data_IF_327726826160
#
_entry.id   IF_327726826160
#
_cell.length_a   1.000
_cell.length_b   1.000
_cell.length_c   1.000
_cell.angle_alpha   90.00
_cell.angle_beta   90.00
_cell.angle_gamma   90.00
#
_symmetry.space_group_name_H-M   'P 1'
#
loop_
_entity.id
_entity.type
_entity.pdbx_description
1 polymer ?
#
# COMPACT_ATOMS: atom_id res chain seq x y z
N UNK A 1 -4.78 5.82 6.07
CA UNK A 1 -4.68 6.10 4.25
C UNK A 1 -5.75 7.19 4.46
N UNK A 2 -5.04 8.32 3.50
CA UNK A 2 -6.21 9.60 2.76
C UNK A 2 -6.54 9.34 1.45
N UNK A 3 -7.21 9.33 1.29
CA UNK A 3 -7.62 9.03 -0.36
C UNK A 3 -8.79 9.97 -1.20
N UNK A 4 -8.25 10.91 -2.29
CA UNK A 4 -9.49 11.78 -2.88
C UNK A 4 -9.29 11.64 -4.35
N UNK A 5 -10.57 10.99 -4.43
CA UNK A 5 -11.62 10.79 -5.48
C UNK A 5 -11.90 12.65 -5.83
N UNK A 6 -11.36 12.29 -7.65
CA UNK A 6 -11.71 13.60 -8.27
C UNK A 6 -12.39 13.87 -9.60
N UNK A 7 -13.27 14.83 -9.74
CA UNK A 7 -14.25 14.73 -11.09
C UNK A 7 -13.88 16.22 -11.28
N UNK A 8 -14.74 16.27 -12.27
CA UNK A 8 -15.01 17.93 -12.91
C UNK A 8 -16.34 18.44 -11.92
N UNK A 9 -17.38 17.89 -11.90
CA UNK A 9 -18.39 18.57 -11.35
C UNK A 9 -18.58 18.66 -9.66
N UNK A 10 -18.10 16.87 -8.70
CA UNK A 10 -18.21 16.62 -7.96
C UNK A 10 -19.80 16.29 -7.80
N UNK A 11 -20.67 16.02 -8.62
CA UNK A 11 -21.98 15.89 -8.15
C UNK A 11 -22.72 14.66 -8.09
N UNK A 12 -21.63 13.28 -9.00
CA UNK A 12 -22.70 12.49 -9.23
C UNK A 12 -21.48 11.18 -8.66
N UNK A 13 -20.24 10.97 -9.95
CA UNK A 13 -19.06 9.69 -9.97
C UNK A 13 -18.44 9.46 -8.54
N UNK A 14 -17.72 10.42 -7.98
CA UNK A 14 -17.19 11.03 -7.06
C UNK A 14 -17.45 11.34 -5.78
N UNK A 15 -18.76 11.60 -5.92
CA UNK A 15 -19.29 11.50 -4.24
C UNK A 15 -20.18 9.56 -4.03
N UNK A 16 -20.29 9.10 -5.23
CA UNK A 16 -20.71 7.58 -5.14
C UNK A 16 -19.20 7.53 -4.79
N UNK A 17 -18.16 7.17 -5.33
CA UNK A 17 -16.82 6.72 -5.10
C UNK A 17 -16.06 7.06 -3.66
N UNK A 18 -16.87 8.20 -2.72
CA UNK A 18 -16.65 8.28 -1.42
C UNK A 18 -16.80 7.88 -0.52
N UNK A 19 -18.41 7.93 -1.04
CA UNK A 19 -19.58 7.04 -0.18
C UNK A 19 -19.05 5.33 -0.13
N UNK A 20 -18.83 4.94 -1.50
CA UNK A 20 -18.63 3.51 -1.62
C UNK A 20 -17.41 3.18 -0.66
N UNK A 21 -16.51 3.56 -1.39
CA UNK A 21 -15.19 3.62 -0.28
C UNK A 21 -15.13 3.78 1.22
N UNK A 22 -15.32 5.11 1.87
CA UNK A 22 -15.86 4.92 3.27
C UNK A 22 -16.82 4.01 3.79
N UNK A 23 -17.69 3.44 2.75
CA UNK A 23 -18.54 2.06 3.15
C UNK A 23 -17.77 1.06 4.08
N UNK A 24 -16.88 0.56 2.30
CA UNK A 24 -16.00 -0.80 2.09
C UNK A 24 -14.68 -0.89 3.35
N UNK A 25 -14.32 0.57 3.50
CA UNK A 25 -13.09 0.50 4.32
C UNK A 25 -13.17 1.03 5.53
N UNK A 26 -14.35 1.17 6.11
CA UNK A 26 -14.36 1.95 7.82
C UNK A 26 -13.82 2.78 8.18
N UNK A 27 -13.28 2.73 9.12
CA UNK A 27 -12.29 3.48 10.18
C UNK A 27 -11.07 3.75 9.33
N UNK A 28 -10.20 2.86 8.37
CA UNK A 28 -9.20 2.16 7.66
C UNK A 28 -8.53 3.13 7.07
N UNK A 29 -9.34 4.12 6.44
CA UNK A 29 -9.43 5.22 5.46
C UNK A 29 -10.21 6.14 5.84
N UNK A 30 -9.49 7.47 5.84
CA UNK A 30 -9.44 9.07 5.31
C UNK A 30 -10.51 9.32 3.83
N UNK A 31 -11.56 9.12 3.16
CA UNK A 31 -11.66 9.46 1.84
C UNK A 31 -12.70 10.75 1.93
N UNK A 32 -12.18 11.35 0.99
CA UNK A 32 -12.52 12.52 0.48
C UNK A 32 -12.99 12.70 -1.05
N UNK A 33 -13.67 13.63 -1.48
CA UNK A 33 -14.02 14.06 -2.58
C UNK A 33 -13.96 15.44 -3.44
N UNK A 34 -13.47 15.78 -4.71
CA UNK A 34 -13.87 17.37 -4.90
C UNK A 34 -13.64 17.53 -6.24
N UNK A 35 -14.10 18.40 -6.76
CA UNK A 35 -14.28 19.14 -8.05
C UNK A 35 -13.78 20.11 -9.05
N UNK A 36 -13.00 20.17 -10.20
CA UNK A 36 -12.36 21.52 -10.40
C UNK A 36 -13.64 22.49 -10.73
N UNK A 37 -14.60 21.85 -11.07
CA UNK A 37 -16.23 22.96 -10.82
C UNK A 37 -17.32 22.26 -10.53
N UNK A 38 -17.26 22.64 -9.27
CA UNK A 38 -18.16 21.93 -8.00
C UNK A 38 -19.08 22.53 -8.46
N UNK A 39 -20.39 21.25 -8.79
CA UNK A 39 -22.22 21.97 -8.50
C UNK A 39 -22.58 21.39 -7.58
N UNK A 40 -23.91 20.60 -7.46
CA UNK A 40 -24.72 20.12 -6.35
C UNK A 40 -24.18 18.82 -6.43
N UNK A 41 -24.49 17.81 -5.77
CA UNK A 41 -25.12 16.96 -5.37
C UNK A 41 -26.20 16.24 -5.67
N UNK A 42 -25.80 15.32 -7.60
CA UNK A 42 -26.87 14.99 -7.92
C UNK A 42 -28.25 14.11 -7.18
N UNK A 43 -29.55 14.52 -7.13
CA UNK A 43 -30.48 13.61 -6.53
C UNK A 43 -29.92 11.79 -7.13
N UNK A 44 -30.37 11.67 -8.05
CA UNK A 44 -30.08 10.15 -8.10
C UNK A 44 -28.89 9.64 -8.20
N UNK A 45 -27.89 10.16 -8.01
CA UNK A 45 -26.59 9.99 -7.30
C UNK A 45 -26.90 8.91 -5.73
N UNK A 46 -27.62 10.01 -5.13
CA UNK A 46 -27.73 9.80 -3.55
C UNK A 46 -28.71 8.79 -3.60
N UNK A 47 -30.10 9.30 -4.24
CA UNK A 47 -31.15 8.10 -4.88
C UNK A 47 -30.35 6.26 -4.87
N UNK A 48 -29.02 6.24 -6.03
CA UNK A 48 -28.77 5.13 -5.96
C UNK A 48 -27.90 4.38 -4.73
N UNK A 49 -27.13 5.23 -4.28
CA UNK A 49 -26.41 4.92 -2.75
C UNK A 49 -27.56 4.93 -1.87
N UNK A 50 -28.64 4.96 -1.39
CA UNK A 50 -29.63 5.22 -0.80
C UNK A 50 -30.43 3.78 -1.04
N UNK A 51 -30.65 3.27 -2.29
CA UNK A 51 -31.12 2.10 -2.47
C UNK A 51 -30.51 0.65 -1.92
N UNK A 52 -29.04 1.28 -1.63
CA UNK A 52 -28.02 -0.17 -1.53
C UNK A 52 -28.07 0.32 -0.01
N UNK A 53 -28.53 1.36 0.79
CA UNK A 53 -28.56 1.38 2.10
C UNK A 53 -27.23 1.89 2.76
N UNK A 54 -26.32 2.51 1.62
CA UNK A 54 -25.18 3.23 1.97
C UNK A 54 -25.83 5.09 2.57
N UNK A 55 -25.02 5.68 3.46
CA UNK A 55 -25.43 6.63 4.17
C UNK A 55 -25.33 8.00 3.46
N UNK A 56 -25.86 9.18 2.95
CA UNK A 56 -25.78 10.06 2.32
C UNK A 56 -25.38 11.72 2.69
N UNK A 57 -25.84 11.38 3.82
CA UNK A 57 -26.39 12.74 4.92
C UNK A 57 -25.17 13.79 4.78
N UNK A 58 -23.67 13.41 5.04
CA UNK A 58 -22.92 14.24 4.75
C UNK A 58 -22.16 14.37 3.77
N UNK A 59 -22.65 13.43 2.29
CA UNK A 59 -22.21 13.89 0.98
C UNK A 59 -22.64 15.32 0.54
N UNK A 60 -21.24 16.21 -0.16
CA UNK A 60 -21.80 17.59 -0.23
C UNK A 60 -20.43 17.40 -1.69
N UNK A 61 -20.77 18.68 -2.52
CA UNK A 61 -20.27 18.62 -3.66
C UNK A 61 -19.27 19.56 -3.41
N UNK A 62 -17.93 19.76 -3.76
CA UNK A 62 -16.69 20.30 -3.19
C UNK A 62 -15.70 20.61 -3.84
N UNK A 63 -15.31 22.18 -3.85
CA UNK A 63 -14.16 22.79 -4.49
C UNK A 63 -12.64 22.03 -4.18
N UNK A 64 -11.49 22.05 -5.41
CA UNK A 64 -10.56 21.07 -5.45
C UNK A 64 -9.78 22.34 -4.26
N UNK A 65 -10.29 23.82 -4.84
CA UNK A 65 -9.48 25.27 -4.15
C UNK A 65 -8.87 25.03 -2.35
N UNK A 66 -7.80 25.09 -2.26
CA UNK A 66 -7.02 24.20 -1.21
C UNK A 66 -6.79 22.81 -1.08
N UNK A 67 -7.31 22.42 -2.00
CA UNK A 67 -6.84 20.73 -1.42
C UNK A 67 -4.87 20.21 -1.97
N UNK A 68 -4.73 21.38 -3.33
CA UNK A 68 -3.36 21.20 -3.45
C UNK A 68 -2.65 20.77 -2.56
N UNK A 69 -2.41 21.67 -1.59
CA UNK A 69 -1.11 21.54 -0.75
C UNK A 69 -1.58 20.44 0.43
N UNK A 70 -2.91 19.60 0.29
CA UNK A 70 -2.90 18.33 1.28
C UNK A 70 -2.46 17.08 0.44
N UNK A 71 -1.23 16.70 1.50
CA UNK A 71 -1.11 15.51 0.96
C UNK A 71 -1.63 14.35 1.28
N UNK A 72 -2.26 13.41 0.30
CA UNK A 72 -3.08 12.25 0.34
C UNK A 72 -2.07 10.85 -0.42
N UNK A 73 -2.49 9.90 0.32
CA UNK A 73 -1.73 8.70 -0.26
C UNK A 73 -1.85 8.75 -1.47
N UNK A 74 -3.31 8.19 -1.96
CA UNK A 74 -4.07 8.47 -3.32
C UNK A 74 -4.52 9.37 -4.08
N UNK A 75 -4.74 9.89 -5.47
CA UNK A 75 -5.39 10.87 -5.76
C UNK A 75 -6.45 9.85 -6.91
N UNK A 76 -7.46 10.00 -6.87
CA UNK A 76 -8.07 8.62 -7.90
C UNK A 76 -9.08 9.61 -9.20
N UNK A 77 -8.32 10.39 -10.12
CA UNK A 77 -9.60 10.45 -11.04
C UNK A 77 -10.50 9.75 -11.73
N UNK A 78 -11.72 10.44 -11.82
CA UNK A 78 -12.77 9.42 -12.33
C UNK A 78 -13.16 9.87 -13.55
N UNK A 79 -12.81 10.83 -14.33
CA UNK A 79 -12.63 10.93 -15.54
C UNK A 79 -11.72 11.31 -16.46
N UNK A 80 -11.92 11.71 -18.04
CA UNK A 80 -10.29 12.34 -18.64
C UNK A 80 -10.37 13.69 -18.51
N UNK A 81 -11.37 14.39 -18.02
CA UNK A 81 -11.28 15.78 -17.89
C UNK A 81 -10.81 16.11 -16.93
N UNK A 82 -11.17 15.45 -15.69
CA UNK A 82 -10.65 15.67 -14.50
C UNK A 82 -8.81 14.94 -14.29
N UNK A 83 -8.48 13.98 -14.98
CA UNK A 83 -7.58 13.65 -15.27
C UNK A 83 -6.13 14.58 -15.89
N UNK A 84 -6.97 15.47 -16.69
CA UNK A 84 -5.96 16.45 -17.45
C UNK A 84 -5.85 17.82 -16.59
N UNK A 85 -7.06 18.52 -15.56
CA UNK A 85 -7.03 19.39 -15.19
C UNK A 85 -5.76 18.92 -13.77
N UNK A 86 -6.52 18.10 -12.88
CA UNK A 86 -5.84 17.67 -11.48
C UNK A 86 -4.18 17.08 -11.62
N UNK A 87 -3.97 15.93 -12.75
CA UNK A 87 -2.71 15.87 -12.57
C UNK A 87 -1.30 16.45 -12.15
N UNK A 88 -1.29 17.82 -13.12
CA UNK A 88 -0.16 18.71 -13.32
C UNK A 88 -0.38 19.69 -11.71
N UNK A 89 -1.73 19.62 -10.86
CA UNK A 89 -1.84 19.96 -8.77
C UNK A 89 -1.16 19.30 -8.20
N UNK A 90 -1.40 17.50 -8.43
CA UNK A 90 -1.12 16.55 -7.40
C UNK A 90 0.45 16.26 -8.13
N UNK A 91 0.82 16.37 -8.86
CA UNK A 91 2.00 16.28 -9.26
C UNK A 91 3.49 15.34 -8.12
N UNK A 92 3.91 14.20 -7.98
CA UNK A 92 4.78 13.84 -7.23
C UNK A 92 3.73 13.19 -5.97
N UNK A 93 2.49 12.78 -6.29
CA UNK A 93 2.16 12.25 -5.10
C UNK A 93 1.04 10.73 -6.00
N UNK A 94 0.77 9.66 -5.45
CA UNK A 94 0.05 8.49 -6.35
C UNK A 94 -1.37 8.83 -7.01
N UNK A 95 -1.03 9.24 -8.27
CA UNK A 95 -1.88 9.42 -9.07
C UNK A 95 -2.92 8.75 -9.71
N UNK A 96 -3.34 7.81 -9.59
CA UNK A 96 -4.73 6.46 -10.19
C UNK A 96 -5.83 7.38 -11.19
N UNK A 97 -5.51 6.86 -12.59
CA UNK A 97 -7.20 7.29 -13.53
C UNK A 97 -7.70 6.04 -13.72
N UNK A 98 -9.14 6.35 -13.66
CA UNK A 98 -10.04 4.89 -13.46
C UNK A 98 -11.18 5.91 -14.54
N UNK A 99 -11.83 5.47 -15.56
CA UNK A 99 -12.35 6.23 -16.55
C UNK A 99 -13.90 5.19 -16.40
N UNK A 100 -14.87 6.11 -15.86
CA UNK A 100 -16.56 5.61 -16.10
C UNK A 100 -17.42 7.01 -17.34
N UNK A 101 -18.10 6.04 -17.36
CA UNK A 101 -19.07 6.88 -18.19
C UNK A 101 -19.60 8.22 -17.25
N UNK A 102 -20.33 8.86 -17.88
CA UNK A 102 -21.03 10.19 -16.86
C UNK A 102 -22.32 9.71 -17.04
N UNK A 103 -22.73 8.99 -15.81
CA UNK A 103 -24.52 9.07 -15.69
C UNK A 103 -25.33 9.94 -15.55
N UNK A 104 -25.17 11.35 -15.27
CA UNK A 104 -25.31 12.29 -15.54
C UNK A 104 -25.93 12.95 -16.91
N UNK A 105 -25.01 12.29 -18.01
CA UNK A 105 -25.29 12.49 -19.80
C UNK A 105 -26.65 11.70 -20.22
N UNK A 106 -26.98 10.58 -19.23
CA UNK A 106 -28.33 9.63 -19.79
C UNK A 106 -29.01 9.85 -18.78
N UNK A 107 -28.85 10.50 -17.72
CA UNK A 107 -30.03 10.74 -16.54
C UNK A 107 -30.76 9.89 -16.10
N UNK A 108 -31.13 8.14 -16.14
CA UNK A 108 -31.51 7.56 -15.97
C UNK A 108 -31.00 6.45 -14.75
N UNK A 109 -32.27 5.72 -13.69
CA UNK A 109 -31.42 5.25 -12.44
C UNK A 109 -30.67 4.51 -13.06
N UNK A 110 -30.81 3.45 -13.88
CA UNK A 110 -29.90 2.38 -14.32
C UNK A 110 -28.93 2.94 -14.75
N UNK A 111 -28.21 4.70 -15.17
CA UNK A 111 -27.04 4.62 -15.60
C UNK A 111 -26.09 4.90 -14.19
N UNK A 112 -27.06 5.28 -13.15
CA UNK A 112 -26.11 5.80 -11.94
C UNK A 112 -26.21 3.85 -10.99
N UNK A 113 -27.15 3.27 -11.29
CA UNK A 113 -26.77 1.96 -10.66
C UNK A 113 -25.84 1.35 -11.41
N UNK A 114 -25.65 1.36 -12.73
CA UNK A 114 -24.44 0.83 -13.04
C UNK A 114 -22.99 1.57 -13.03
N UNK A 115 -22.97 2.42 -12.61
CA UNK A 115 -22.17 3.41 -12.40
C UNK A 115 -21.61 3.26 -10.63
N UNK A 116 -22.53 2.78 -10.36
CA UNK A 116 -22.49 2.11 -8.37
C UNK A 116 -22.15 0.81 -8.74
N UNK A 117 -22.17 0.40 -9.07
CA UNK A 117 -21.87 -1.32 -9.31
C UNK A 117 -20.35 -1.31 -9.93
N UNK A 118 -20.00 -0.63 -11.36
CA UNK A 118 -18.76 -0.65 -11.82
C UNK A 118 -17.62 0.32 -10.63
N UNK A 119 -17.74 1.17 -9.87
CA UNK A 119 -16.77 1.75 -9.24
C UNK A 119 -16.80 0.72 -7.62
N UNK A 120 -18.21 0.07 -7.15
CA UNK A 120 -17.55 -0.70 -6.46
C UNK A 120 -17.07 -2.13 -6.75
N UNK A 121 -17.13 -2.58 -7.94
CA UNK A 121 -15.79 -3.44 -8.47
C UNK A 121 -14.35 -2.76 -8.35
N UNK A 122 -14.28 -1.71 -9.06
CA UNK A 122 -13.02 -1.12 -9.28
C UNK A 122 -12.40 -0.59 -7.33
N UNK A 123 -13.65 -0.11 -6.55
CA UNK A 123 -12.87 -0.26 -5.23
C UNK A 123 -12.49 -1.30 -4.16
N UNK A 124 -13.15 -2.62 -4.75
CA UNK A 124 -12.94 -3.75 -4.02
C UNK A 124 -11.65 -4.14 -4.68
N UNK A 125 -11.36 -4.25 -6.10
CA UNK A 125 -9.64 -4.22 -6.37
C UNK A 125 -8.92 -3.43 -6.03
N UNK A 126 -9.48 -1.94 -5.48
CA UNK A 126 -8.28 -1.33 -4.89
C UNK A 126 -8.14 -1.89 -3.47
N UNK A 127 -9.03 -1.82 -2.71
CA UNK A 127 -9.06 -2.52 -1.24
C UNK A 127 -8.00 -3.74 -1.16
N UNK A 128 -8.34 -5.01 -1.76
CA UNK A 128 -7.67 -6.09 -1.88
C UNK A 128 -6.06 -6.06 -2.00
N UNK A 129 -5.75 -4.66 -3.39
CA UNK A 129 -4.41 -5.14 -3.62
C UNK A 129 -3.47 -4.03 -2.04
N UNK A 130 -4.48 -3.28 -1.63
CA UNK A 130 -3.85 -2.39 -0.49
C UNK A 130 -3.59 -3.45 0.80
N UNK A 131 -4.62 -4.00 1.03
CA UNK A 131 -4.60 -4.70 2.20
C UNK A 131 -3.15 -6.17 1.76
N UNK A 132 -3.26 -6.49 0.41
CA UNK A 132 -1.53 -7.16 0.10
C UNK A 132 -0.53 -6.29 0.54
N UNK A 133 -0.25 -4.64 0.33
CA UNK A 133 0.33 -4.10 0.69
C UNK A 133 0.44 -3.48 2.60
N UNK A 134 -0.56 -3.50 3.09
CA UNK A 134 -0.73 -3.51 4.61
C UNK A 134 -0.02 -4.76 4.96
N UNK A 135 -0.25 -6.00 4.39
CA UNK A 135 0.68 -7.47 4.93
C UNK A 135 2.04 -7.41 4.83
N UNK A 136 2.46 -6.82 3.52
CA UNK A 136 4.09 -6.29 3.83
C UNK A 136 4.35 -5.06 4.31
N UNK A 137 3.33 -4.06 4.95
CA UNK A 137 3.80 -2.96 5.71
C UNK A 137 3.38 -3.23 6.96
N UNK A 138 4.40 -4.34 7.94
CA UNK A 138 4.25 -4.28 9.27
C UNK A 138 5.46 -5.52 9.81
N UNK A 139 6.90 -5.51 8.77
CA UNK A 139 7.72 -6.41 9.38
C UNK A 139 7.92 -6.59 10.76
N UNK A 140 7.45 -5.39 11.78
CA UNK A 140 7.49 -4.99 12.85
C UNK A 140 6.74 -4.03 13.48
N UNK A 141 5.59 -4.40 14.87
CA UNK A 141 5.18 -3.36 14.95
C UNK A 141 5.49 -2.14 15.26
N UNK A 142 6.58 -2.09 16.23
CA UNK A 142 7.83 -0.58 16.36
C UNK A 142 8.80 -0.90 16.45
N UNK A 143 9.73 -0.49 16.12
CA UNK A 143 11.59 -0.25 16.13
C UNK A 143 12.31 -1.04 16.86
N UNK A 144 11.41 -1.47 18.23
CA UNK A 144 12.40 -2.06 18.93
C UNK A 144 11.99 -3.19 18.80
N UNK A 145 10.89 -3.95 18.14
CA UNK A 145 10.60 -5.30 17.66
C UNK A 145 12.07 -5.55 16.64
N UNK A 146 12.58 -4.29 15.95
CA UNK A 146 13.45 -4.68 15.61
C UNK A 146 14.52 -4.89 15.78
N UNK A 147 14.97 -4.02 16.78
CA UNK A 147 15.96 -4.00 17.57
C UNK A 147 16.03 -5.60 18.60
N UNK A 148 15.17 -5.96 19.13
CA UNK A 148 15.02 -7.44 19.60
C UNK A 148 15.60 -8.38 18.53
N UNK A 149 14.93 -7.83 17.65
CA UNK A 149 15.62 -9.13 16.69
C UNK A 149 17.05 -9.42 16.33
N UNK A 150 18.13 -7.75 16.08
CA UNK A 150 18.75 -7.66 16.07
C UNK A 150 19.78 -8.02 17.10
N UNK A 151 19.62 -7.45 18.30
CA UNK A 151 19.84 -7.94 19.54
C UNK A 151 20.44 -9.64 19.79
N UNK A 152 19.88 -10.54 19.16
CA UNK A 152 20.52 -11.94 19.29
C UNK A 152 21.85 -12.00 18.86
N UNK A 153 23.00 -12.61 18.51
CA UNK A 153 24.22 -12.49 18.08
C UNK A 153 23.86 -13.31 16.91
N UNK A 154 23.31 -14.22 17.07
CA UNK A 154 23.58 -15.37 15.45
C UNK A 154 22.66 -14.31 14.39
N UNK A 155 21.56 -14.28 15.15
CA UNK A 155 20.91 -13.35 13.79
C UNK A 155 20.79 -12.46 13.21
N UNK A 156 21.98 -11.47 14.49
CA UNK A 156 22.66 -10.34 14.09
C UNK A 156 23.93 -10.67 13.12
N UNK A 157 24.72 -11.86 13.21
CA UNK A 157 25.77 -12.31 12.29
C UNK A 157 25.46 -13.08 11.30
N UNK A 158 24.29 -13.36 10.84
CA UNK A 158 23.06 -14.06 9.62
C UNK A 158 22.95 -12.78 8.73
N UNK A 159 22.46 -11.78 9.33
CA UNK A 159 22.13 -10.51 8.85
C UNK A 159 23.46 -9.78 8.13
N UNK A 160 24.62 -9.71 8.70
CA UNK A 160 25.85 -9.03 8.27
C UNK A 160 25.92 -9.96 7.43
N UNK A 161 26.21 -11.25 7.18
CA UNK A 161 26.57 -11.99 5.89
C UNK A 161 25.88 -11.73 5.04
N UNK A 162 24.69 -11.92 5.12
CA UNK A 162 23.40 -11.66 4.02
C UNK A 162 23.28 -10.52 3.40
N UNK A 163 24.13 -9.47 4.01
CA UNK A 163 23.98 -8.36 3.59
C UNK A 163 25.22 -8.43 2.52
N UNK A 164 25.97 -9.20 2.49
CA UNK A 164 26.98 -9.44 1.16
C UNK A 164 26.48 -10.29 0.15
N UNK A 165 25.33 -11.01 -0.12
CA UNK A 165 24.41 -11.80 -0.90
C UNK A 165 23.66 -12.90 -0.59
N UNK A 166 23.75 -13.78 -1.46
CA UNK A 166 22.87 -14.79 -0.72
C UNK A 166 23.06 -16.03 -0.28
N UNK A 167 23.18 -16.49 0.40
CA UNK A 167 23.58 -17.62 1.19
C UNK A 167 22.99 -18.91 1.31
N UNK A 168 23.08 -20.20 1.08
CA UNK A 168 22.84 -21.62 1.73
C UNK A 168 23.02 -21.49 3.34
N UNK A 169 21.56 -22.12 4.12
CA UNK A 169 22.11 -22.93 5.20
C UNK A 169 23.19 -23.48 5.05
N UNK A 170 23.57 -24.14 4.29
CA UNK A 170 25.19 -24.55 4.28
C UNK A 170 26.10 -23.65 4.58
N UNK A 171 26.56 -22.79 3.73
CA UNK A 171 27.41 -21.37 4.43
C UNK A 171 27.25 -20.83 5.46
N UNK A 172 25.82 -20.81 6.14
CA UNK A 172 25.78 -20.04 6.94
C UNK A 172 25.98 -21.24 8.42
N UNK A 173 25.63 -22.28 8.51
CA UNK A 173 26.66 -23.40 9.20
C UNK A 173 27.96 -22.97 9.47
N UNK A 174 28.49 -23.24 8.09
CA UNK A 174 30.12 -23.01 8.31
C UNK A 174 30.42 -21.80 8.42
N UNK A 175 29.85 -20.50 8.09
CA UNK A 175 30.30 -19.37 8.51
C UNK A 175 29.93 -19.08 10.57
N UNK A 176 28.93 -19.70 10.88
CA UNK A 176 28.38 -18.94 11.94
C UNK A 176 29.12 -20.33 13.09
N UNK A 177 29.24 -21.33 12.73
CA UNK A 177 30.19 -22.30 13.47
C UNK A 177 28.66 -23.34 14.73
N UNK A 178 27.37 -23.00 13.97
CA UNK A 178 25.83 -23.37 15.08
C UNK A 178 25.69 -24.52 13.91
N UNK A 179 24.91 -25.30 14.63
CA UNK A 179 24.53 -26.56 14.04
C UNK A 179 23.02 -25.90 13.29
N UNK A 180 22.59 -26.95 11.99
CA UNK A 180 22.00 -26.64 11.18
C UNK A 180 20.78 -26.32 11.87
N UNK A 181 20.06 -27.29 12.29
CA UNK A 181 18.87 -26.91 13.26
C UNK A 181 18.73 -25.59 14.19
N UNK A 182 19.74 -25.41 14.49
CA UNK A 182 19.98 -23.89 15.28
C UNK A 182 19.74 -22.74 13.91
N UNK A 183 20.49 -22.57 12.86
CA UNK A 183 20.55 -22.08 11.55
C UNK A 183 19.12 -21.54 11.32
N UNK A 184 18.41 -23.21 11.07
CA UNK A 184 17.28 -23.09 10.33
C UNK A 184 15.89 -22.41 11.26
N UNK A 185 16.13 -22.61 12.20
CA UNK A 185 15.04 -21.59 13.24
C UNK A 185 15.71 -20.51 13.25
N UNK A 186 15.98 -19.84 13.16
CA UNK A 186 16.66 -18.64 13.54
C UNK A 186 16.24 -17.79 12.02
N UNK A 187 16.65 -18.51 10.66
CA UNK A 187 16.61 -18.32 9.47
C UNK A 187 14.98 -18.23 8.97
N UNK A 188 13.86 -19.22 9.76
CA UNK A 188 12.43 -19.09 10.04
C UNK A 188 11.87 -18.05 10.45
N UNK A 189 12.51 -17.71 11.70
CA UNK A 189 12.13 -16.34 12.28
C UNK A 189 12.31 -14.80 11.90
N UNK A 190 13.38 -15.34 10.99
CA UNK A 190 13.95 -13.92 10.48
C UNK A 190 13.01 -13.79 9.11
N UNK A 191 12.51 -14.85 7.91
CA UNK A 191 11.41 -15.01 7.23
C UNK A 191 10.28 -14.24 8.19
N UNK A 192 9.79 -14.86 9.03
CA UNK A 192 8.85 -14.78 9.81
C UNK A 192 8.60 -13.03 9.80
N UNK A 193 9.37 -12.57 10.23
CA UNK A 193 9.57 -10.54 10.45
C UNK A 193 10.01 -9.88 9.48
N UNK A 194 9.68 -11.09 8.23
CA UNK A 194 10.19 -10.75 6.67
C UNK A 194 11.48 -9.86 6.25
N UNK A 195 12.51 -10.17 7.02
CA UNK A 195 13.94 -9.84 7.22
C UNK A 195 14.61 -10.48 5.97
N UNK A 196 14.41 -11.75 5.55
CA UNK A 196 14.49 -12.45 4.89
C UNK A 196 13.69 -13.12 3.67
N UNK A 197 14.36 -12.90 2.59
CA UNK A 197 13.79 -14.25 1.67
C UNK A 197 14.35 -15.04 1.23
N UNK A 198 13.46 -16.21 1.02
CA UNK A 198 14.18 -17.54 0.53
C UNK A 198 14.19 -17.60 -0.93
N UNK A 199 14.99 -18.56 -1.95
CA UNK A 199 14.55 -19.02 -2.97
C UNK A 199 15.01 -20.39 -3.52
N UNK A 200 14.09 -21.08 -3.88
CA UNK A 200 14.64 -22.40 -3.92
C UNK A 200 15.24 -22.81 -5.37
N UNK A 201 16.44 -23.32 -5.07
CA UNK A 201 17.99 -23.59 -6.38
C UNK A 201 18.13 -24.86 -6.24
N UNK A 202 17.74 -26.15 -7.39
CA UNK A 202 18.02 -27.58 -7.10
C UNK A 202 17.68 -28.16 -6.33
N UNK A 203 18.49 -28.12 -5.17
CA UNK A 203 19.14 -29.00 -3.69
C UNK A 203 19.04 -28.23 -2.82
N UNK A 204 19.43 -26.95 -3.12
CA UNK A 204 19.83 -26.22 -2.24
C UNK A 204 18.84 -24.80 -1.57
N UNK A 205 18.00 -24.11 -0.37
CA UNK A 205 17.57 -23.00 -0.42
C UNK A 205 18.73 -22.08 -0.06
N UNK A 206 18.32 -21.00 -0.97
CA UNK A 206 19.40 -19.72 -0.41
C UNK A 206 18.29 -18.85 0.36
N UNK A 207 19.06 -17.86 1.14
CA UNK A 207 18.31 -16.86 1.55
C UNK A 207 19.14 -15.39 1.18
N UNK A 208 18.49 -13.86 1.35
CA UNK A 208 18.93 -13.10 1.12
C UNK A 208 18.03 -11.90 1.88
N UNK A 209 18.41 -10.86 2.15
CA UNK A 209 18.21 -10.06 2.46
C UNK A 209 16.93 -9.01 1.83
N UNK A 210 15.60 -9.10 2.11
CA UNK A 210 14.19 -8.73 1.89
C UNK A 210 14.63 -7.40 1.27
N UNK A 211 14.53 -7.13 -0.27
CA UNK A 211 14.72 -5.66 -0.83
C UNK A 211 13.46 -4.59 -0.85
N UNK A 212 12.52 -5.47 -0.43
CA UNK A 212 11.23 -4.39 0.22
C UNK A 212 11.11 -4.16 1.45
N UNK A 213 12.19 -4.46 2.50
CA UNK A 213 12.35 -4.05 3.90
C UNK A 213 12.65 -2.63 3.78
N UNK A 214 11.71 -1.40 4.89
CA UNK A 214 11.85 -0.53 5.04
C UNK A 214 13.65 0.11 4.75
N UNK A 215 13.76 1.46 4.28
CA UNK A 215 15.28 1.80 3.95
C UNK A 215 16.04 2.38 4.89
N UNK A 216 15.47 2.52 6.42
CA UNK A 216 16.18 2.98 7.54
C UNK A 216 16.36 1.37 8.21
N UNK A 217 16.26 0.16 8.09
CA UNK A 217 16.27 -0.94 8.13
C UNK A 217 17.69 -1.67 7.73
N UNK A 218 17.33 -1.09 6.83
CA UNK A 218 18.79 -1.41 5.52
C UNK A 218 19.86 -0.61 5.42
N UNK A 219 19.70 0.62 6.38
CA UNK A 219 20.65 1.17 6.37
C UNK A 219 21.39 1.23 7.46
N UNK A 220 20.51 0.67 8.95
CA UNK A 220 21.05 0.20 10.18
C UNK A 220 22.07 -0.94 9.71
N UNK A 221 21.09 -2.17 9.26
CA UNK A 221 22.38 -3.06 8.89
C UNK A 221 23.21 -2.71 7.97
N UNK A 222 23.35 -1.78 7.42
CA UNK A 222 24.74 -1.52 6.20
C UNK A 222 25.31 -0.80 7.13
N UNK A 223 25.44 -0.04 7.80
CA UNK A 223 25.94 0.30 9.11
C UNK A 223 26.46 -0.49 10.06
N UNK A 224 25.88 -1.11 10.17
CA UNK A 224 26.46 -2.27 11.26
C UNK A 224 27.42 -3.47 10.53
N UNK A 225 27.38 -3.48 9.26
CA UNK A 225 28.02 -4.31 8.38
C UNK A 225 29.40 -3.55 8.16
N UNK A 226 29.28 -1.96 7.75
CA UNK A 226 30.29 -1.46 7.51
C UNK A 226 31.19 -1.34 8.69
N UNK A 227 30.65 -0.63 10.14
CA UNK A 227 31.78 -1.04 11.55
C UNK A 227 31.99 -2.30 12.08
N UNK A 228 31.48 -3.71 11.48
CA UNK A 228 31.55 -4.53 12.12
C UNK A 228 31.87 -5.40 10.71
N UNK A 229 33.49 -5.39 10.08
CA UNK A 229 33.99 -6.51 9.29
C UNK A 229 34.07 -7.57 9.88
N UNK A 230 33.21 -8.25 9.59
CA UNK A 230 33.20 -9.94 9.65
C UNK A 230 34.50 -10.70 9.03
N UNK A 231 35.52 -11.15 9.53
CA UNK A 231 37.22 -11.67 8.69
C UNK A 231 35.54 -13.09 7.55
N UNK A 232 36.17 -12.57 6.85
CA UNK A 232 36.43 -14.06 5.68
C UNK A 232 36.79 -15.12 5.93
N UNK A 233 36.10 -16.32 6.54
CA UNK A 233 36.57 -17.66 6.26
C UNK A 233 36.80 -17.98 5.08
N UNK A 234 37.91 -17.76 4.75
CA UNK A 234 38.19 -18.55 3.63
C UNK A 234 38.21 -20.18 3.89
N UNK A 235 37.84 -21.00 3.31
CA UNK A 235 37.92 -22.44 2.95
C UNK A 235 38.68 -22.64 1.72
#
# INVERSE_FOLDING_TARGET
MHILFVCTANSARSLIAEALLQQLAGDRMHVSSAGTEPTTAHPRALAALQRRGIATDNLRSKSLDGLADTQFDYVISLCDRARKECQPLFRGQNFISWDFPDPVAADTDAAFDKTVHELSERIRMFLLIQDKRDTTKHLFNAPTDFFKVMADPLRLQMLLLLHRGELCVCDLVDATGMSQPKVSRHLAQLREYGLLLDRKDSRWVYYRLNPAMPDWMAKIIATTAEYNPMKRTTS
#
